data_IF_352615409005
#
_entry.id   IF_352615409005
#
_cell.length_a   1.000
_cell.length_b   1.000
_cell.length_c   1.000
_cell.angle_alpha   90.00
_cell.angle_beta   90.00
_cell.angle_gamma   90.00
#
_symmetry.space_group_name_H-M   'P 1'
#
loop_
_entity.id
_entity.type
_entity.pdbx_description
1 polymer ?
#
# COMPACT_ATOMS: atom_id res chain seq x y z
N UNK A 1 6.18 -13.22 14.10
CA UNK A 1 6.53 -14.04 12.61
C UNK A 1 6.43 -15.63 12.81
N UNK A 2 5.33 -15.99 12.69
CA UNK A 2 4.88 -17.44 12.01
C UNK A 2 6.12 -18.04 11.05
N UNK A 3 6.83 -18.99 11.43
CA UNK A 3 8.29 -19.38 10.64
C UNK A 3 7.65 -19.89 9.45
N UNK A 4 6.35 -20.23 9.15
CA UNK A 4 5.97 -20.87 8.35
C UNK A 4 5.72 -20.36 6.98
N UNK A 5 5.80 -19.03 7.43
CA UNK A 5 5.06 -18.11 6.19
C UNK A 5 6.20 -16.89 6.02
N UNK A 6 7.55 -17.30 4.85
CA UNK A 6 8.35 -16.62 4.29
C UNK A 6 7.90 -15.22 4.84
N UNK A 7 9.13 -14.20 4.39
CA UNK A 7 9.28 -12.68 4.82
C UNK A 7 8.52 -12.26 3.78
N UNK A 8 7.36 -11.30 3.70
CA UNK A 8 6.27 -10.59 2.77
C UNK A 8 5.38 -11.20 1.98
N UNK A 9 4.90 -12.73 2.44
CA UNK A 9 3.92 -13.30 2.01
C UNK A 9 2.84 -13.64 3.27
N UNK A 10 1.55 -13.17 2.08
CA UNK A 10 -0.02 -13.04 3.09
C UNK A 10 -0.55 -14.37 2.94
N UNK A 11 -1.00 -15.15 4.12
CA UNK A 11 -1.93 -15.97 4.10
C UNK A 11 -2.80 -16.20 4.54
N UNK A 12 -3.84 -16.40 3.71
CA UNK A 12 -5.34 -16.53 3.56
C UNK A 12 -5.92 -16.90 5.05
N UNK A 13 -6.53 -16.00 5.81
CA UNK A 13 -7.70 -16.72 7.16
C UNK A 13 -8.99 -17.47 6.61
N UNK A 14 -8.47 -18.45 6.73
CA UNK A 14 -9.87 -19.44 6.65
C UNK A 14 -11.03 -18.83 7.61
N UNK A 15 -12.06 -18.36 7.33
CA UNK A 15 -13.99 -17.99 7.80
C UNK A 15 -13.03 -16.87 8.19
N UNK A 16 -12.80 -15.86 7.96
CA UNK A 16 -12.53 -14.29 7.90
C UNK A 16 -13.72 -13.56 7.23
N UNK A 17 -14.28 -12.89 8.54
CA UNK A 17 -15.87 -11.82 7.78
C UNK A 17 -15.12 -11.17 7.17
N UNK A 18 -15.95 -10.66 6.36
CA UNK A 18 -15.41 -9.46 5.50
C UNK A 18 -16.10 -7.70 5.97
N UNK A 19 -15.20 -6.90 5.85
CA UNK A 19 -15.48 -5.67 5.80
C UNK A 19 -17.11 -5.51 5.88
N UNK A 20 -17.92 -4.62 6.89
CA UNK A 20 -19.00 -4.17 6.78
C UNK A 20 -18.84 -2.91 5.90
N UNK A 21 -19.37 -2.77 4.87
CA UNK A 21 -19.40 -1.36 3.75
C UNK A 21 -19.06 -0.40 4.47
N UNK A 22 -19.50 -0.21 5.50
CA UNK A 22 -19.28 1.37 6.03
C UNK A 22 -17.48 1.53 6.09
N UNK A 23 -17.49 1.14 6.32
CA UNK A 23 -15.62 0.62 7.02
C UNK A 23 -14.98 0.66 5.66
N UNK A 24 -15.59 0.29 4.58
CA UNK A 24 -14.98 0.26 3.09
C UNK A 24 -14.94 1.63 2.59
N UNK A 25 -15.83 2.60 2.81
CA UNK A 25 -15.98 4.04 2.62
C UNK A 25 -15.07 4.64 3.15
N UNK A 26 -13.74 4.48 4.28
CA UNK A 26 -12.99 5.28 5.12
C UNK A 26 -11.59 4.43 4.56
N UNK A 27 -10.31 5.34 4.41
CA UNK A 27 -9.06 4.51 4.38
C UNK A 27 -8.63 3.50 5.16
N UNK A 28 -8.94 3.43 6.36
CA UNK A 28 -9.08 2.48 7.39
C UNK A 28 -9.41 0.90 6.99
N UNK A 29 -10.28 0.51 6.21
CA UNK A 29 -10.64 -0.79 5.50
C UNK A 29 -9.85 -1.09 4.33
N UNK A 30 -8.86 -0.08 4.11
CA UNK A 30 -7.68 -0.71 3.09
C UNK A 30 -6.77 -1.10 3.36
N UNK A 31 -5.46 -2.11 2.86
CA UNK A 31 -4.47 -2.20 2.89
C UNK A 31 -4.03 -2.41 2.01
N UNK A 32 -2.11 -2.28 2.27
CA UNK A 32 -1.18 -2.59 0.98
C UNK A 32 -1.32 -4.35 1.08
N UNK A 33 -2.05 -4.80 0.03
CA UNK A 33 -1.42 -6.21 0.06
C UNK A 33 0.16 -6.67 -0.58
N UNK A 34 0.56 -5.86 -1.22
CA UNK A 34 2.24 -5.76 -1.37
C UNK A 34 3.36 -5.45 -0.76
N UNK A 35 4.07 -6.24 -0.60
CA UNK A 35 5.49 -5.42 0.18
C UNK A 35 5.77 -4.28 -0.26
N UNK A 36 6.13 -3.71 0.97
CA UNK A 36 6.52 -2.02 0.45
C UNK A 36 7.42 -2.13 -0.43
N UNK A 37 7.85 -1.13 -1.29
CA UNK A 37 9.44 -0.61 -2.59
C UNK A 37 10.03 0.22 -1.76
N UNK A 38 11.33 -0.37 -0.96
CA UNK A 38 12.26 0.58 -0.27
C UNK A 38 13.18 1.65 -1.67
N UNK A 39 13.37 2.90 -1.51
CA UNK A 39 14.33 3.74 -2.38
C UNK A 39 15.29 3.31 -3.25
N UNK A 40 15.77 1.72 -2.92
CA UNK A 40 17.03 0.74 -3.84
C UNK A 40 16.54 0.12 -4.51
N UNK A 41 14.59 0.04 -4.56
CA UNK A 41 14.50 -0.31 -5.49
C UNK A 41 14.26 -1.78 -5.19
N UNK A 42 14.30 -2.38 -3.38
CA UNK A 42 14.35 -3.59 -2.73
C UNK A 42 13.05 -3.59 -1.87
N UNK A 43 12.77 -4.78 -1.38
CA UNK A 43 11.09 -4.88 -0.57
C UNK A 43 11.88 -5.62 1.08
N UNK A 44 13.19 -5.51 1.05
CA UNK A 44 14.08 -5.84 2.45
C UNK A 44 15.37 -5.09 2.39
N UNK A 45 15.91 -4.62 3.33
CA UNK A 45 17.51 -4.58 4.19
C UNK A 45 17.84 -6.19 3.94
N UNK A 46 18.78 -5.68 3.92
CA UNK A 46 19.65 -7.25 4.20
C UNK A 46 20.11 -7.94 5.34
N UNK A 47 19.97 -8.94 6.00
CA UNK A 47 20.41 -9.02 7.14
C UNK A 47 21.59 -9.26 7.58
N UNK A 48 22.16 -8.16 8.06
CA UNK A 48 23.70 -8.07 8.16
C UNK A 48 24.22 -8.90 9.45
N UNK A 49 23.58 -9.49 10.30
CA UNK A 49 23.96 -9.72 11.34
C UNK A 49 23.87 -11.18 11.10
N UNK A 50 23.20 -11.95 9.56
CA UNK A 50 23.72 -13.19 9.47
C UNK A 50 25.03 -13.36 8.53
N UNK A 51 25.53 -12.08 8.25
CA UNK A 51 26.75 -12.72 7.30
C UNK A 51 27.83 -12.67 8.37
N UNK A 52 28.99 -13.63 7.86
CA UNK A 52 30.18 -13.84 8.10
C UNK A 52 31.04 -12.25 8.73
N UNK A 53 31.63 -12.79 9.43
CA UNK A 53 32.46 -10.93 10.33
C UNK A 53 33.61 -10.85 9.34
N UNK A 54 33.86 -9.85 8.26
CA UNK A 54 34.87 -9.40 7.61
C UNK A 54 34.29 -9.52 6.20
N UNK A 55 33.12 -10.20 5.95
CA UNK A 55 32.56 -10.53 4.36
C UNK A 55 32.11 -8.88 3.43
N UNK A 56 32.11 -7.86 4.51
CA UNK A 56 31.37 -6.20 4.07
C UNK A 56 32.85 -5.11 4.43
N UNK A 57 32.81 -5.15 3.65
CA UNK A 57 33.70 -2.98 4.96
C UNK A 57 32.62 -2.97 5.80
N UNK A 58 33.11 -2.29 6.74
CA UNK A 58 32.60 -1.63 7.81
C UNK A 58 32.09 -0.30 7.13
N UNK A 59 32.62 0.35 6.28
CA UNK A 59 31.69 1.44 6.19
C UNK A 59 31.09 1.28 5.15
N UNK A 60 30.61 -0.18 4.41
CA UNK A 60 29.05 -0.57 3.64
C UNK A 60 28.43 -0.86 4.79
N UNK A 61 28.66 -1.58 5.94
CA UNK A 61 27.92 -2.16 7.23
C UNK A 61 27.09 -0.56 7.42
N UNK A 62 28.09 0.74 7.61
CA UNK A 62 27.15 1.45 8.70
C UNK A 62 26.61 2.31 7.27
N UNK A 63 26.72 2.45 6.45
CA UNK A 63 25.79 3.37 5.48
C UNK A 63 24.91 2.53 4.96
N UNK A 64 24.50 0.89 5.23
CA UNK A 64 23.02 -0.05 4.80
C UNK A 64 22.52 0.60 6.35
N UNK A 65 22.99 0.99 7.24
CA UNK A 65 22.25 0.65 8.72
C UNK A 65 21.87 2.38 8.90
N UNK A 66 22.73 3.28 8.29
CA UNK A 66 21.83 4.68 8.18
C UNK A 66 20.76 4.94 6.90
N UNK A 67 20.60 4.17 6.29
CA UNK A 67 20.06 4.06 5.15
C UNK A 67 18.48 3.24 5.83
N UNK A 68 18.81 2.13 6.76
CA UNK A 68 17.75 1.59 6.93
C UNK A 68 17.07 1.75 8.22
N UNK A 69 17.98 3.48 8.80
CA UNK A 69 17.14 4.29 9.99
C UNK A 69 16.23 5.17 9.22
N UNK A 70 16.84 5.32 8.31
CA UNK A 70 16.06 6.96 7.30
C UNK A 70 14.59 6.01 6.44
N UNK A 71 14.70 5.07 6.09
CA UNK A 71 13.69 4.47 5.32
C UNK A 71 13.57 2.51 6.07
N UNK A 72 12.67 2.68 7.22
CA UNK A 72 12.75 1.62 7.82
C UNK A 72 11.91 0.43 6.99
N UNK A 73 11.85 -0.58 7.24
CA UNK A 73 11.39 -1.74 5.93
C UNK A 73 9.48 -1.24 7.06
N UNK A 74 8.39 -1.16 6.04
CA UNK A 74 7.42 -1.05 6.02
C UNK A 74 6.63 -2.65 6.33
N UNK A 75 5.64 -2.82 7.38
CA UNK A 75 4.76 -4.15 7.83
C UNK A 75 4.58 -4.19 6.15
N UNK A 76 3.50 -5.97 5.94
CA UNK A 76 2.80 -6.25 5.11
C UNK A 76 1.51 -5.94 5.97
N UNK A 77 0.35 -5.23 4.85
CA UNK A 77 -1.05 -4.74 5.82
C UNK A 77 -0.84 -3.40 6.09
N UNK A 78 -0.37 -3.11 5.60
CA UNK A 78 -0.07 -1.54 6.19
C UNK A 78 -1.23 -0.57 5.77
N UNK A 79 -1.97 0.35 6.64
CA UNK A 79 -3.33 0.89 6.23
C UNK A 79 -2.27 2.16 5.39
N UNK A 80 -3.50 2.09 4.29
CA UNK A 80 -3.46 3.10 3.01
C UNK A 80 -3.42 4.84 3.41
N UNK A 81 -3.71 4.97 4.87
CA UNK A 81 -4.27 6.51 5.93
C UNK A 81 -2.80 6.83 6.08
N UNK A 82 -1.89 5.83 6.21
CA UNK A 82 -0.44 6.42 6.80
C UNK A 82 0.44 7.06 5.19
N UNK A 83 -0.24 6.35 3.81
CA UNK A 83 0.71 6.72 2.67
C UNK A 83 0.64 7.94 2.52
N UNK A 84 1.73 8.87 2.74
CA UNK A 84 2.27 10.67 2.25
C UNK A 84 2.04 11.36 3.50
N UNK A 85 1.94 10.74 4.59
CA UNK A 85 1.86 11.73 5.69
C UNK A 85 2.56 13.09 5.54
N UNK A 86 3.90 12.97 5.32
CA UNK A 86 4.25 14.40 5.55
C UNK A 86 4.48 14.91 4.53
N UNK A 87 3.29 14.62 3.11
CA UNK A 87 2.94 15.87 2.24
C UNK A 87 1.25 16.09 2.54
N UNK A 88 1.06 15.56 3.30
CA UNK A 88 -0.52 15.98 4.04
C UNK A 88 -0.91 17.82 4.60
N UNK A 89 -1.91 18.19 3.59
CA UNK A 89 -1.81 19.46 4.22
C UNK A 89 -2.52 19.42 5.96
N UNK A 90 -2.62 20.10 6.48
CA UNK A 90 -2.99 20.59 7.73
C UNK A 90 -4.15 20.06 8.29
N UNK A 91 -5.38 20.75 7.45
CA UNK A 91 -6.67 20.03 7.34
C UNK A 91 -7.39 19.01 6.45
N UNK A 92 -5.92 18.17 5.66
CA UNK A 92 -6.58 16.82 5.16
C UNK A 92 -7.14 15.83 6.49
N UNK A 93 -8.10 15.19 6.28
CA UNK A 93 -8.56 13.67 6.84
C UNK A 93 -7.74 12.48 6.18
N UNK A 94 -6.95 11.49 6.64
CA UNK A 94 -6.53 10.85 5.74
C UNK A 94 -5.30 11.24 4.81
N UNK A 95 -5.03 10.08 3.99
CA UNK A 95 -3.60 9.66 3.13
C UNK A 95 -4.19 10.90 1.50
N UNK A 96 -3.32 11.59 1.10
CA UNK A 96 -3.25 12.23 0.16
C UNK A 96 -3.47 11.61 -1.23
N UNK A 97 -3.22 10.43 -1.29
CA UNK A 97 -2.43 9.58 -2.15
C UNK A 97 -3.57 8.95 -2.78
N UNK A 98 -5.04 8.75 -2.21
CA UNK A 98 -6.46 8.15 -2.01
C UNK A 98 -7.43 8.91 -2.23
N UNK A 99 -8.31 8.73 -3.09
CA UNK A 99 -9.39 8.57 -3.29
C UNK A 99 -10.40 7.65 -2.90
N UNK A 100 -11.85 7.62 -2.18
CA UNK A 100 -12.34 6.87 -1.82
C UNK A 100 -13.82 7.30 -2.90
N UNK A 101 -14.39 6.68 -3.26
CA UNK A 101 -15.98 6.81 -3.70
C UNK A 101 -16.59 5.84 -3.64
N UNK A 102 -18.62 5.70 -3.03
CA UNK A 102 -19.26 4.71 -3.14
C UNK A 102 -19.87 4.49 -4.39
N UNK A 103 -20.06 4.00 -5.13
CA UNK A 103 -21.31 3.55 -5.66
C UNK A 103 -22.45 3.28 -5.91
N UNK A 104 -23.72 3.33 -6.03
CA UNK A 104 -24.89 2.37 -6.19
C UNK A 104 -25.79 3.16 -5.00
N UNK A 105 -26.49 1.74 -4.89
CA UNK A 105 -27.80 2.31 -3.82
C UNK A 105 -27.09 1.87 -2.42
N UNK A 106 -27.09 2.67 -1.40
CA UNK A 106 -26.88 2.27 -0.30
C UNK A 106 -27.90 1.65 0.47
N UNK A 107 -28.93 1.24 0.18
CA UNK A 107 -29.87 0.14 0.40
C UNK A 107 -29.43 -1.17 0.53
N UNK A 108 -30.06 -1.34 1.65
CA UNK A 108 -29.96 -3.11 2.31
C UNK A 108 -31.11 -3.71 1.44
N UNK A 109 -30.81 -4.82 0.87
CA UNK A 109 -32.04 -5.51 0.45
C UNK A 109 -31.81 -6.64 1.61
N UNK A 110 -32.85 -7.21 1.64
CA UNK A 110 -33.40 -8.22 2.62
C UNK A 110 -33.86 -9.34 1.83
N UNK A 111 -32.69 -10.63 1.16
CA UNK A 111 -33.26 -11.59 0.59
C UNK A 111 -33.77 -12.67 1.80
N UNK A 112 -34.42 -13.92 1.72
CA UNK A 112 -35.31 -15.13 2.34
C UNK A 112 -33.65 -15.65 3.21
N UNK A 113 -32.58 -15.76 2.48
CA UNK A 113 -31.17 -16.59 3.08
C UNK A 113 -30.43 -15.30 3.44
N UNK A 114 -30.54 -13.94 3.12
CA UNK A 114 -29.14 -12.93 3.66
C UNK A 114 -29.92 -11.56 3.40
N UNK A 115 -29.48 -10.92 4.15
CA UNK A 115 -29.21 -9.04 3.87
C UNK A 115 -28.00 -9.17 2.64
N UNK A 116 -28.34 -8.21 1.58
CA UNK A 116 -27.31 -8.08 0.41
C UNK A 116 -27.19 -6.87 0.09
N UNK A 117 -26.45 -6.12 -0.01
CA UNK A 117 -26.47 -4.61 -0.33
C UNK A 117 -25.47 -4.77 -1.84
N UNK A 118 -25.82 -3.52 -3.37
CA UNK A 118 -25.46 -3.60 -4.17
C UNK A 118 -24.06 -2.46 -4.34
N UNK A 119 -24.45 -1.85 -3.22
CA UNK A 119 -23.29 -0.56 -3.11
C UNK A 119 -21.79 -1.29 -3.65
N UNK A 120 -21.10 -0.22 -3.48
CA UNK A 120 -19.42 -0.62 -4.92
C UNK A 120 -18.65 0.37 -4.36
N UNK A 121 -17.96 -0.02 -3.33
CA UNK A 121 -16.45 1.14 -3.07
C UNK A 121 -15.56 1.22 -3.82
N UNK A 122 -15.05 2.10 -4.18
CA UNK A 122 -13.62 1.90 -5.19
C UNK A 122 -12.73 2.89 -4.52
N UNK A 123 -11.65 2.78 -4.57
CA UNK A 123 -10.61 3.39 -4.01
C UNK A 123 -9.43 3.45 -5.33
N UNK A 124 -9.26 5.02 -5.62
CA UNK A 124 -8.53 5.05 -6.61
C UNK A 124 -7.22 5.29 -6.22
N UNK A 125 -5.76 5.69 -7.15
CA UNK A 125 -4.77 6.36 -6.82
C UNK A 125 -5.02 7.80 -7.25
N UNK A 126 -4.07 8.33 -6.62
CA UNK A 126 -3.86 10.06 -7.44
C UNK A 126 -2.42 10.09 -7.71
N UNK A 127 -1.60 9.51 -7.17
CA UNK A 127 -0.39 9.35 -7.13
C UNK A 127 0.22 8.31 -8.61
N UNK A 128 -0.59 7.31 -8.66
CA UNK A 128 -0.63 6.69 -9.65
C UNK A 128 -2.08 6.71 -10.71
N UNK A 129 -2.39 7.50 -11.61
CA UNK A 129 -3.49 7.83 -12.33
C UNK A 129 -3.85 6.47 -13.09
N UNK A 130 -4.84 5.45 -13.10
CA UNK A 130 -5.04 4.48 -13.78
C UNK A 130 -5.30 3.62 -12.57
N UNK A 131 -4.35 3.30 -11.16
CA UNK A 131 -4.91 1.82 -10.07
C UNK A 131 -5.96 2.20 -9.12
N UNK A 132 -7.06 1.36 -9.50
CA UNK A 132 -7.84 1.16 -8.81
C UNK A 132 -8.19 -0.22 -7.73
N UNK A 133 -8.88 0.22 -7.22
CA UNK A 133 -8.99 -1.29 -6.19
C UNK A 133 -10.77 -1.16 -6.23
N UNK A 134 -11.80 -1.97 -6.12
CA UNK A 134 -13.19 -2.27 -6.03
C UNK A 134 -13.43 -3.36 -5.13
N UNK A 135 -14.32 -3.03 -4.17
CA UNK A 135 -15.16 -4.00 -3.40
C UNK A 135 -16.47 -3.87 -3.57
N UNK A 136 -17.19 -4.81 -3.27
CA UNK A 136 -18.71 -5.36 -3.47
C UNK A 136 -19.06 -6.60 -2.65
N UNK A 137 -19.89 -6.62 -1.81
CA UNK A 137 -20.14 -7.43 -0.81
C UNK A 137 -18.65 -8.16 -0.48
N UNK A 138 -18.90 -9.34 -0.92
CA UNK A 138 -17.56 -10.50 -0.45
C UNK A 138 -16.21 -10.74 -1.60
N UNK A 139 -16.54 -9.36 -2.75
CA UNK A 139 -15.99 -9.82 -3.73
C UNK A 139 -15.41 -8.15 -3.89
N UNK A 140 -13.82 -8.37 -3.87
CA UNK A 140 -12.63 -7.08 -4.69
C UNK A 140 -12.21 -7.39 -5.69
N UNK A 141 -11.51 -6.45 -5.96
CA UNK A 141 -10.99 -6.49 -7.12
C UNK A 141 -9.67 -5.25 -7.49
N UNK A 142 -8.34 -5.56 -7.92
CA UNK A 142 -7.38 -4.92 -7.96
C UNK A 142 -7.34 -4.65 -9.60
N UNK A 143 -7.14 -3.20 -10.46
CA UNK A 143 -6.97 -2.96 -11.87
C UNK A 143 -5.60 -2.06 -11.91
N UNK A 144 -4.94 -2.25 -12.80
CA UNK A 144 -4.40 -0.98 -13.10
C UNK A 144 -4.77 -1.05 -14.82
N UNK A 145 -5.43 0.25 -15.20
CA UNK A 145 -5.69 1.38 -16.72
C UNK A 145 -5.13 1.98 -16.77
N UNK A 146 -3.81 2.75 -17.31
CA UNK A 146 -3.53 4.04 -17.52
C UNK A 146 -2.30 3.84 -17.92
N UNK A 147 -1.32 4.81 -18.37
CA UNK A 147 -0.32 4.95 -19.00
C UNK A 147 0.96 4.68 -18.16
N UNK A 148 1.27 4.44 -17.04
CA UNK A 148 2.23 3.99 -16.08
C UNK A 148 3.22 5.29 -15.62
N UNK A 149 2.27 6.39 -15.76
CA UNK A 149 3.59 7.55 -15.61
C UNK A 149 2.78 7.93 -14.06
N UNK A 150 3.53 8.55 -13.30
CA UNK A 150 3.88 8.68 -11.60
C UNK A 150 3.15 10.40 -11.93
N UNK A 151 2.31 10.55 -10.85
CA UNK A 151 1.97 12.07 -10.89
C UNK A 151 2.43 13.01 -10.35
N UNK A 152 3.23 13.98 -10.93
CA UNK A 152 3.99 14.87 -10.35
C UNK A 152 5.48 14.75 -10.63
N UNK A 153 6.13 13.53 -11.63
CA UNK A 153 6.99 13.36 -11.47
C UNK A 153 7.77 13.62 -12.77
N UNK A 154 6.99 14.14 -14.17
CA UNK A 154 7.89 14.63 -15.03
C UNK A 154 9.09 16.40 -14.92
N UNK A 155 9.86 15.85 -14.15
CA UNK A 155 10.90 16.88 -13.78
C UNK A 155 11.95 16.37 -15.19
N UNK A 156 12.26 17.51 -16.02
CA UNK A 156 13.56 17.19 -17.09
C UNK A 156 14.57 16.49 -15.88
N UNK A 157 15.60 15.64 -16.38
CA UNK A 157 16.69 15.68 -15.80
C UNK A 157 17.77 16.96 -16.35
N UNK A 158 18.17 17.47 -15.00
CA UNK A 158 18.96 18.19 -14.80
C UNK A 158 20.25 18.36 -16.12
N UNK A 159 20.31 18.67 -17.16
CA UNK A 159 21.56 18.45 -18.00
C UNK A 159 22.81 18.37 -17.74
N UNK A 160 23.22 18.81 -16.29
CA UNK A 160 24.63 18.66 -16.01
C UNK A 160 24.70 17.56 -14.76
N UNK A 161 23.74 17.23 -13.96
CA UNK A 161 24.06 16.27 -12.79
C UNK A 161 22.96 14.89 -13.27
N UNK A 162 22.34 14.78 -14.52
CA UNK A 162 21.85 13.64 -15.32
C UNK A 162 20.73 13.14 -14.38
N UNK A 163 20.24 13.78 -13.04
CA UNK A 163 19.20 13.66 -12.24
C UNK A 163 18.23 14.10 -12.36
N UNK A 164 16.93 13.69 -11.99
CA UNK A 164 15.66 14.50 -11.78
C UNK A 164 15.37 15.61 -10.73
#
# INVERSE_FOLDING_TARGET
VDEEVGKNKLKEVEGGEFPAHDALATQEGWVHAAPFLLSEGKCSWPDLDSLEEGTLPEEVINAVNAKKEAEPEKGMLEAIGADLEELKPEDAEGSVAWSIKVYGDKGQYTYPDSTKSYRVTAVRSLIWPGAVAVAQGNRFANLYIGNGLKCGTLVPPNKESGLP
#
